data_IF_899675020094
#
_entry.id   IF_899675020094
#
_cell.length_a   1.000
_cell.length_b   1.000
_cell.length_c   1.000
_cell.angle_alpha   90.00
_cell.angle_beta   90.00
_cell.angle_gamma   90.00
#
_symmetry.space_group_name_H-M   'P 1'
#
loop_
_entity.id
_entity.type
_entity.pdbx_description
1 polymer ?
#
# COMPACT_ATOMS: atom_id res chain seq x y z
N UNK A 1 -13.41 -18.82 10.46
CA UNK A 1 -12.11 -18.65 11.56
C UNK A 1 -11.72 -17.54 11.38
N UNK A 2 -11.44 -16.42 12.17
CA UNK A 2 -11.35 -14.98 11.88
C UNK A 2 -9.59 -14.75 13.07
N UNK A 3 -8.73 -14.08 12.77
CA UNK A 3 -7.16 -13.72 13.02
C UNK A 3 -7.41 -12.22 13.28
N UNK A 4 -6.74 -11.85 14.62
CA UNK A 4 -6.74 -10.20 14.28
C UNK A 4 -5.16 -9.95 13.87
N UNK A 5 -5.49 -8.90 12.62
CA UNK A 5 -3.98 -8.35 12.04
C UNK A 5 -3.81 -6.84 12.76
N UNK A 6 -2.66 -6.45 13.25
CA UNK A 6 -2.21 -4.86 13.36
C UNK A 6 -2.04 -3.88 12.55
N UNK A 7 -2.91 -2.81 12.35
CA UNK A 7 -2.36 -2.18 11.38
C UNK A 7 -2.01 -0.81 11.89
N UNK A 8 -0.25 -0.87 12.29
CA UNK A 8 -0.24 0.50 13.40
C UNK A 8 -0.14 0.29 14.66
N UNK A 9 -1.07 1.10 15.15
CA UNK A 9 -1.96 1.04 16.22
C UNK A 9 -2.82 -0.01 16.67
N UNK A 10 -4.12 0.67 15.42
CA UNK A 10 -5.30 -0.58 15.50
C UNK A 10 -5.27 -1.73 15.57
N UNK A 11 -6.39 -2.37 15.29
CA UNK A 11 -6.44 -4.45 15.64
C UNK A 11 -7.65 -4.48 14.90
N UNK A 12 -8.10 -5.07 13.87
CA UNK A 12 -8.83 -5.94 13.29
C UNK A 12 -9.32 -7.44 12.80
N UNK A 13 -10.19 -7.61 13.06
CA UNK A 13 -10.82 -9.32 12.77
C UNK A 13 -10.28 -9.35 10.85
N UNK A 14 -10.16 -10.35 10.77
CA UNK A 14 -9.31 -10.50 9.23
C UNK A 14 -9.24 -12.44 9.24
N UNK A 15 -9.99 -12.78 7.74
CA UNK A 15 -9.44 -13.92 7.72
C UNK A 15 -8.41 -14.58 8.47
N UNK A 16 -8.37 -15.88 8.83
CA UNK A 16 -7.32 -17.18 9.62
C UNK A 16 -5.62 -16.82 8.69
N UNK A 17 -6.12 -16.49 7.62
CA UNK A 17 -4.54 -16.09 6.70
C UNK A 17 -4.58 -15.29 6.55
N UNK A 18 -4.51 -14.13 6.91
CA UNK A 18 -3.98 -12.77 6.61
C UNK A 18 -3.17 -12.09 7.22
N UNK A 19 -2.02 -11.58 6.06
CA UNK A 19 -1.01 -10.89 6.61
C UNK A 19 -0.81 -9.77 5.95
N UNK A 20 -0.10 -8.62 7.30
CA UNK A 20 0.53 -6.94 6.63
C UNK A 20 1.83 -6.85 5.73
N UNK A 21 1.81 -6.50 4.99
CA UNK A 21 2.82 -6.30 4.49
C UNK A 21 3.34 -4.99 4.08
N UNK A 22 4.57 -4.01 4.68
CA UNK A 22 4.91 -2.92 4.50
C UNK A 22 5.96 -3.27 3.45
N UNK A 23 5.84 -2.28 2.54
CA UNK A 23 6.61 -2.31 1.33
C UNK A 23 7.26 -0.74 1.00
N UNK A 24 8.74 -0.48 1.26
CA UNK A 24 8.68 0.77 1.45
C UNK A 24 8.93 1.09 -0.19
N UNK A 25 8.59 2.74 -0.39
CA UNK A 25 8.65 3.34 -1.25
C UNK A 25 9.73 4.08 -1.80
N UNK A 26 10.36 4.12 -1.00
CA UNK A 26 12.32 4.39 -2.27
C UNK A 26 12.00 3.44 -3.41
N UNK A 27 11.64 2.05 -2.68
CA UNK A 27 12.02 0.49 -3.41
C UNK A 27 11.36 0.84 -4.78
N UNK A 28 10.05 1.84 -4.70
CA UNK A 28 9.63 2.20 -6.39
C UNK A 28 9.72 3.00 -7.37
N UNK A 29 10.19 4.07 -6.76
CA UNK A 29 10.70 5.27 -6.61
C UNK A 29 12.27 4.97 -7.07
N UNK A 30 12.81 4.23 -6.55
CA UNK A 30 14.31 4.36 -6.71
C UNK A 30 14.48 3.02 -7.82
N UNK A 31 13.75 1.66 -7.32
CA UNK A 31 13.94 0.37 -8.08
C UNK A 31 13.56 0.41 -9.72
N UNK A 32 12.82 1.35 -10.31
CA UNK A 32 12.34 1.09 -11.22
C UNK A 32 11.17 0.24 -11.83
N UNK A 33 11.07 -0.31 -13.04
CA UNK A 33 10.00 -1.17 -13.44
C UNK A 33 10.13 -2.43 -13.21
N UNK A 34 11.59 -2.98 -13.17
CA UNK A 34 11.65 -4.06 -13.47
C UNK A 34 11.49 -4.81 -11.51
N UNK A 35 12.00 -3.79 -10.94
CA UNK A 35 11.89 -4.00 -9.61
C UNK A 35 10.22 -4.24 -8.77
N UNK A 36 9.26 -3.45 -9.36
CA UNK A 36 7.69 -3.30 -9.59
C UNK A 36 7.37 -4.52 -9.67
N UNK A 37 7.33 -5.05 -11.14
CA UNK A 37 6.91 -6.37 -11.66
C UNK A 37 7.67 -7.77 -10.81
N UNK A 38 9.06 -7.81 -10.29
CA UNK A 38 9.18 -8.69 -9.43
C UNK A 38 8.57 -8.94 -7.92
N UNK A 39 8.27 -7.88 -7.41
CA UNK A 39 7.25 -7.45 -6.12
C UNK A 39 6.11 -7.99 -6.18
N UNK A 40 5.25 -7.65 -7.59
CA UNK A 40 3.57 -8.28 -8.21
C UNK A 40 4.06 -9.08 -8.07
N UNK A 41 4.85 -9.64 -9.01
CA UNK A 41 5.09 -11.51 -8.92
C UNK A 41 5.15 -12.34 -7.93
N UNK A 42 6.07 -11.82 -7.08
CA UNK A 42 5.98 -12.53 -5.41
C UNK A 42 4.70 -12.78 -4.88
N UNK A 43 4.46 -11.06 -4.70
CA UNK A 43 3.07 -11.15 -4.37
C UNK A 43 1.88 -11.77 -5.20
N UNK A 44 1.70 -11.96 -5.53
CA UNK A 44 0.24 -12.44 -6.54
C UNK A 44 0.71 -14.25 -6.46
N UNK A 45 2.14 -14.62 -6.17
CA UNK A 45 2.15 -15.67 -5.89
C UNK A 45 1.74 -16.39 -4.92
N UNK A 46 2.34 -15.74 -3.56
CA UNK A 46 1.46 -15.51 -2.59
C UNK A 46 0.34 -15.35 -2.14
N UNK A 47 -0.25 -14.85 -2.64
CA UNK A 47 -1.62 -13.99 -2.70
C UNK A 47 -2.15 -15.66 -2.88
N UNK A 48 -2.01 -16.54 -3.45
CA UNK A 48 -2.33 -17.88 -4.22
C UNK A 48 -2.86 -18.81 -2.60
N UNK A 49 -2.01 -18.83 -1.75
CA UNK A 49 -2.23 -19.11 -0.33
C UNK A 49 -2.49 -18.36 0.43
N UNK A 50 -2.47 -17.45 1.01
CA UNK A 50 -3.12 -16.20 2.07
C UNK A 50 -2.99 -14.97 1.65
N UNK A 51 -3.92 -14.14 2.44
CA UNK A 51 -4.51 -12.91 2.07
C UNK A 51 -3.44 -12.01 1.99
N UNK A 52 -3.75 -10.60 1.55
CA UNK A 52 -2.37 -9.91 1.86
C UNK A 52 -2.96 -8.49 1.99
N UNK A 53 -2.61 -8.03 2.74
CA UNK A 53 -2.89 -6.24 2.96
C UNK A 53 -1.63 -5.84 2.46
N UNK A 54 -0.88 -4.49 1.47
CA UNK A 54 0.09 -4.40 1.42
C UNK A 54 0.63 -2.77 1.43
N UNK A 55 0.86 -2.03 2.53
CA UNK A 55 1.03 -0.76 2.99
C UNK A 55 2.23 -0.33 2.31
N UNK A 56 2.25 1.03 0.96
CA UNK A 56 3.27 1.07 0.33
C UNK A 56 3.21 2.77 1.44
N UNK A 57 4.75 3.02 1.21
CA UNK A 57 5.05 4.05 2.01
C UNK A 57 5.56 4.97 0.49
N UNK A 58 5.72 5.97 1.09
CA UNK A 58 6.14 7.53 -0.31
C UNK A 58 7.77 7.67 -0.50
N UNK A 59 8.43 7.00 0.27
CA UNK A 59 9.83 7.22 -0.52
C UNK A 59 10.90 8.37 -0.55
N UNK A 60 11.56 8.30 -1.41
CA UNK A 60 12.22 9.68 -1.51
C UNK A 60 11.68 10.86 -2.17
N UNK A 61 11.02 10.02 -3.13
CA UNK A 61 9.75 11.10 -3.50
C UNK A 61 8.65 11.61 -2.44
N UNK A 62 8.37 11.44 -1.89
CA UNK A 62 7.66 12.10 -0.34
C UNK A 62 8.57 12.92 -0.12
N UNK A 63 9.77 12.67 0.56
CA UNK A 63 10.51 13.53 1.09
C UNK A 63 11.35 15.04 0.50
N UNK A 64 11.46 14.64 -1.23
CA UNK A 64 11.62 15.83 -1.80
C UNK A 64 10.18 16.54 -1.98
N UNK A 65 8.97 16.44 -2.22
CA UNK A 65 8.33 17.37 -2.07
C UNK A 65 7.69 17.80 -1.29
N UNK A 66 7.97 16.90 0.04
CA UNK A 66 7.48 17.78 1.82
C UNK A 66 8.52 18.93 1.32
N UNK A 67 10.20 18.31 1.37
CA UNK A 67 11.06 19.53 1.53
C UNK A 67 10.95 20.63 0.62
N UNK A 68 9.92 21.07 -0.93
CA UNK A 68 9.76 21.86 -1.35
C UNK A 68 8.41 22.36 -1.10
N UNK A 69 7.21 21.86 -0.49
CA UNK A 69 6.19 22.60 0.78
C UNK A 69 6.92 23.20 1.90
N UNK A 70 7.56 22.91 2.25
CA UNK A 70 8.15 23.36 3.74
C UNK A 70 9.29 24.49 2.77
N UNK A 71 10.04 24.53 2.23
CA UNK A 71 10.92 25.70 1.93
C UNK A 71 10.02 26.90 1.15
N UNK A 72 8.67 26.68 0.80
CA UNK A 72 7.93 27.46 0.48
C UNK A 72 7.12 27.85 1.30
N UNK A 73 6.76 26.92 2.64
CA UNK A 73 6.61 27.97 4.06
C UNK A 73 4.75 27.03 4.35
N UNK A 74 4.66 26.17 3.81
CA UNK A 74 3.20 25.22 4.06
C UNK A 74 3.36 25.41 5.37
N UNK A 75 2.15 24.59 5.79
CA UNK A 75 1.68 23.90 6.91
C UNK A 75 1.92 22.84 7.23
N UNK A 76 2.46 22.21 8.35
CA UNK A 76 2.75 20.57 8.44
C UNK A 76 1.28 19.68 8.10
N UNK A 77 0.15 20.76 8.03
CA UNK A 77 -1.20 19.47 7.79
C UNK A 77 -1.00 19.60 6.19
N UNK A 78 -0.82 20.33 5.26
CA UNK A 78 -0.41 20.39 3.82
C UNK A 78 0.61 19.49 3.04
N UNK A 79 1.83 19.62 4.26
CA UNK A 79 2.84 19.03 4.02
C UNK A 79 2.35 17.19 4.21
N UNK A 80 1.21 16.85 5.16
CA UNK A 80 1.01 15.69 5.51
C UNK A 80 0.53 15.10 4.61
N UNK A 81 -0.47 15.65 4.19
CA UNK A 81 -1.09 15.14 2.51
C UNK A 81 -0.83 15.80 1.68
N UNK A 82 0.30 15.85 1.32
CA UNK A 82 1.39 15.82 0.40
C UNK A 82 2.05 14.53 0.17
N UNK A 83 2.44 14.04 1.39
CA UNK A 83 3.40 12.58 1.96
C UNK A 83 2.16 11.26 1.58
N UNK A 84 0.87 11.90 2.12
CA UNK A 84 -0.07 10.69 1.67
C UNK A 84 -0.30 10.39 0.30
N UNK A 85 -0.59 11.56 -0.48
CA UNK A 85 -0.75 11.33 -1.64
C UNK A 85 0.29 10.89 -2.78
N UNK A 86 1.38 11.09 -2.29
CA UNK A 86 2.91 10.18 -2.71
C UNK A 86 2.72 8.87 -2.48
N UNK A 87 2.51 8.30 -1.00
CA UNK A 87 1.94 7.19 -0.42
C UNK A 87 1.30 6.14 -1.62
N UNK A 88 0.31 6.76 -1.66
CA UNK A 88 -1.38 6.06 -2.57
C UNK A 88 -0.90 5.98 -3.96
N UNK A 89 0.00 7.41 -4.71
CA UNK A 89 0.80 7.28 -6.21
C UNK A 89 1.68 6.29 -6.39
N UNK A 90 2.52 5.95 -4.77
CA UNK A 90 3.30 4.66 -5.33
C UNK A 90 2.19 3.33 -5.11
N UNK A 91 0.93 3.15 -3.99
CA UNK A 91 0.37 2.17 -3.74
C UNK A 91 0.08 1.82 -4.96
N UNK A 92 -0.88 3.06 -5.82
CA UNK A 92 -1.76 2.47 -7.33
C UNK A 92 -1.13 2.15 -8.45
N UNK A 93 0.18 2.29 -8.46
CA UNK A 93 1.05 1.44 -9.67
C UNK A 93 1.12 0.02 -9.08
N UNK A 94 1.68 -0.09 -7.89
CA UNK A 94 1.03 -1.52 -7.51
C UNK A 94 0.38 -2.63 -7.74
N UNK A 95 -0.80 -2.03 -6.98
CA UNK A 95 -2.62 -2.53 -7.10
C UNK A 95 -2.84 -2.31 -8.83
N UNK A 96 -2.28 -1.42 -9.66
CA UNK A 96 -2.70 -1.84 -11.06
C UNK A 96 -1.57 -3.35 -11.88
N UNK A 97 -0.37 -2.58 -11.32
CA UNK A 97 0.26 -3.83 -11.84
C UNK A 97 0.19 -5.57 -11.61
N UNK A 98 -0.52 -5.53 -10.14
CA UNK A 98 -1.15 -6.78 -9.95
C UNK A 98 -2.69 -7.23 -10.49
N UNK A 99 -3.27 -6.40 -10.80
CA UNK A 99 -4.65 -6.55 -11.79
C UNK A 99 -3.89 -6.88 -13.06
N UNK A 100 -3.27 -6.24 -13.42
CA UNK A 100 -2.53 -6.58 -14.87
C UNK A 100 -1.52 -7.81 -15.32
N UNK A 101 -1.55 -8.46 -13.72
CA UNK A 101 -0.74 -10.00 -13.80
C UNK A 101 -2.17 -11.23 -13.46
N UNK A 102 -3.30 -10.08 -13.36
CA UNK A 102 -4.47 -11.29 -13.28
C UNK A 102 -4.89 -11.94 -11.75
N UNK A 103 -3.82 -10.93 -10.56
CA UNK A 103 -3.91 -11.30 -9.19
C UNK A 103 -5.32 -10.82 -8.62
N UNK A 104 -6.29 -10.95 -8.26
CA UNK A 104 -7.28 -10.90 -7.03
C UNK A 104 -6.91 -10.03 -6.23
N UNK A 105 -6.79 -8.20 -6.83
CA UNK A 105 -6.78 -7.32 -6.14
C UNK A 105 -7.73 -6.30 -6.03
N UNK A 106 -8.34 -5.69 -4.75
CA UNK A 106 -9.09 -5.01 -4.58
C UNK A 106 -8.76 -3.81 -5.24
N UNK A 107 -9.73 -3.10 -6.57
CA UNK A 107 -9.43 -2.22 -7.37
C UNK A 107 -9.02 -0.63 -7.24
N UNK A 108 -10.02 -0.64 -6.08
CA UNK A 108 -9.80 0.63 -5.10
C UNK A 108 -8.84 1.24 -4.51
N UNK A 109 -8.85 2.30 -3.64
CA UNK A 109 -7.97 2.45 -2.95
C UNK A 109 -8.43 3.09 -1.85
N UNK A 110 -8.21 1.92 -0.83
CA UNK A 110 -8.28 2.39 0.91
C UNK A 110 -8.05 3.39 1.41
N UNK A 111 -8.66 4.26 1.89
CA UNK A 111 -8.87 5.57 2.56
C UNK A 111 -8.42 5.61 4.45
N UNK A 112 -8.96 4.20 4.88
CA UNK A 112 -8.76 4.00 5.86
C UNK A 112 -8.77 2.67 6.18
N UNK A 113 -8.06 2.13 7.42
CA UNK A 113 -7.64 0.73 8.17
C UNK A 113 -9.27 -0.13 8.22
N UNK A 114 -10.38 0.36 8.22
CA UNK A 114 -11.88 0.11 8.45
C UNK A 114 -12.16 -0.68 6.99
N UNK A 115 -11.87 0.21 5.41
CA UNK A 115 -12.06 -0.20 4.27
C UNK A 115 -11.30 -0.82 3.72
N UNK A 116 -9.71 -1.22 4.10
CA UNK A 116 -8.28 -2.44 4.03
C UNK A 116 -9.23 -3.73 4.84
N UNK A 117 -9.57 -3.42 6.12
CA UNK A 117 -10.38 -4.81 6.65
C UNK A 117 -11.78 -5.37 5.75
N UNK A 118 -12.50 -4.57 5.44
CA UNK A 118 -13.59 -4.99 4.73
C UNK A 118 -13.18 -5.44 3.56
N UNK A 119 -12.43 -4.64 2.25
CA UNK A 119 -12.10 -5.15 1.21
C UNK A 119 -11.19 -6.71 0.95
N UNK A 120 -10.46 -6.91 2.03
CA UNK A 120 -9.76 -8.20 2.64
C UNK A 120 -10.61 -9.21 2.74
N UNK A 121 -11.80 -8.89 3.15
CA UNK A 121 -12.84 -10.42 2.93
C UNK A 121 -13.29 -10.86 1.90
N UNK A 122 -12.95 -9.79 0.79
CA UNK A 122 -14.06 -10.32 -0.42
C UNK A 122 -12.41 -10.28 -1.62
N UNK A 123 -11.18 -10.16 -1.64
CA UNK A 123 -10.03 -10.31 -1.98
C UNK A 123 -9.16 -10.97 -1.89
N UNK A 124 -8.39 -11.24 -2.57
CA UNK A 124 -6.67 -12.10 -1.94
C UNK A 124 -6.04 -10.82 -1.34
N UNK A 125 -5.81 -9.64 -2.53
CA UNK A 125 -4.75 -8.51 -2.31
C UNK A 125 -5.61 -7.15 -2.03
N UNK A 126 -5.31 -6.50 -0.74
CA UNK A 126 -5.88 -5.58 -0.54
C UNK A 126 -4.44 -4.41 -0.88
N UNK A 127 -3.74 -3.46 -1.45
CA UNK A 127 -3.24 -2.37 -1.51
C UNK A 127 -3.28 -0.95 -1.36
N UNK A 128 -3.01 -0.31 -0.30
CA UNK A 128 -2.77 1.16 0.29
C UNK A 128 -1.80 1.78 0.11
N UNK A 129 -2.05 3.37 0.75
CA UNK A 129 -0.62 3.89 0.87
C UNK A 129 -1.41 4.72 2.42
N UNK A 130 -0.68 5.66 3.11
CA UNK A 130 -1.00 6.12 3.88
C UNK A 130 -2.59 7.10 3.74
#
# INVERSE_FOLDING_TARGET
MSTTVKFGERYCSVPTMCKVLSLGGSLISEGGADYVLKVANVLAKVSKHIRLVVVVSGGGVAREYISIAKEVGMSSDYMDHIGIEVTRLNARIIRDVLAKLGADVYPGMPRCVSEACEEIKKHRIVVMGG
#
